data_IF_272933500005
#
_entry.id   IF_272933500005
#
_cell.length_a   1.000
_cell.length_b   1.000
_cell.length_c   1.000
_cell.angle_alpha   90.00
_cell.angle_beta   90.00
_cell.angle_gamma   90.00
#
_symmetry.space_group_name_H-M   'P 1'
#
loop_
_entity.id
_entity.type
_entity.pdbx_description
1 polymer ?
#
# COMPACT_ATOMS: atom_id res chain seq x y z
N UNK A 1 -0.68 -12.14 0.82
CA UNK A 1 -2.10 -11.45 0.90
C UNK A 1 -2.78 -11.41 -0.79
N UNK A 2 -4.14 -11.30 -0.85
CA UNK A 2 -5.08 -11.52 -1.78
C UNK A 2 -5.55 -10.24 -2.28
N UNK A 3 -5.59 -9.98 -3.54
CA UNK A 3 -6.12 -8.09 -4.45
C UNK A 3 -7.05 -7.74 -3.41
N UNK A 4 -7.91 -8.32 -2.57
CA UNK A 4 -9.09 -7.83 -1.94
C UNK A 4 -8.86 -7.82 -0.87
N UNK A 5 -7.74 -8.33 -0.06
CA UNK A 5 -7.47 -7.98 1.05
C UNK A 5 -6.82 -6.89 1.32
N UNK A 6 -5.46 -6.70 -0.15
CA UNK A 6 -4.78 -5.30 0.10
C UNK A 6 -5.78 -4.25 -0.56
N UNK A 7 -7.03 -4.22 -1.54
CA UNK A 7 -7.86 -3.37 -1.58
C UNK A 7 -8.37 -2.88 -0.20
N UNK A 8 -8.61 -3.74 0.87
CA UNK A 8 -9.62 -3.55 2.08
C UNK A 8 -8.73 -3.14 2.90
N UNK A 9 -7.47 -3.43 3.34
CA UNK A 9 -6.20 -2.62 3.59
C UNK A 9 -6.07 -0.85 3.15
N UNK A 10 -5.64 -0.68 1.99
CA UNK A 10 -5.96 0.34 0.65
C UNK A 10 -7.01 1.27 1.98
N UNK A 11 -7.86 1.08 1.65
CA UNK A 11 -9.11 1.96 2.04
C UNK A 11 -9.46 2.52 3.47
N UNK A 12 -9.13 1.28 4.24
CA UNK A 12 -8.68 1.62 5.46
C UNK A 12 -7.16 2.78 5.56
N UNK A 13 -6.21 2.79 5.03
CA UNK A 13 -4.56 3.16 5.58
C UNK A 13 -4.51 4.21 4.63
N UNK A 14 -5.62 4.83 3.10
CA UNK A 14 -5.49 5.97 2.54
C UNK A 14 -5.31 7.45 3.30
N UNK A 15 -4.78 8.06 2.89
CA UNK A 15 -4.04 9.67 3.75
C UNK A 15 -3.51 8.93 5.11
N UNK A 16 -3.74 8.14 5.78
CA UNK A 16 -3.05 7.49 6.80
C UNK A 16 -1.21 7.19 6.41
N UNK A 17 -0.88 7.88 7.39
CA UNK A 17 0.86 7.47 7.78
C UNK A 17 0.96 6.29 8.17
N UNK A 18 1.82 5.39 7.10
CA UNK A 18 1.80 3.59 7.03
C UNK A 18 2.89 3.17 6.90
N UNK A 19 2.53 1.92 7.41
CA UNK A 19 4.10 1.12 7.44
C UNK A 19 3.93 -0.21 6.55
N UNK A 20 4.72 0.07 5.07
CA UNK A 20 4.51 -1.40 4.65
C UNK A 20 5.89 -2.08 5.09
N UNK A 21 5.60 -3.39 5.52
CA UNK A 21 6.73 -4.26 5.60
C UNK A 21 6.71 -5.21 4.12
N UNK A 22 7.80 -5.40 3.53
CA UNK A 22 7.86 -6.64 2.58
C UNK A 22 8.47 -8.15 3.25
N UNK A 23 8.24 -8.86 2.25
CA UNK A 23 8.67 -10.79 3.07
C UNK A 23 10.27 -10.42 2.85
N UNK A 24 10.93 -9.62 2.44
CA UNK A 24 12.20 -9.86 2.21
C UNK A 24 12.76 -9.15 3.30
N UNK A 25 11.98 -8.18 3.98
CA UNK A 25 12.34 -7.50 5.59
C UNK A 25 12.62 -5.92 5.58
N UNK A 26 12.69 -5.37 4.29
CA UNK A 26 12.29 -4.07 3.85
C UNK A 26 11.29 -3.67 4.49
N UNK A 27 11.61 -2.37 5.69
CA UNK A 27 10.71 -1.53 5.86
C UNK A 27 10.11 -0.26 4.88
N UNK A 28 8.98 0.28 4.45
CA UNK A 28 8.39 1.64 3.76
C UNK A 28 7.98 2.22 4.64
N UNK A 29 8.21 3.79 5.04
CA UNK A 29 6.85 4.40 5.41
C UNK A 29 6.62 5.79 4.51
N UNK A 30 5.52 6.09 4.48
CA UNK A 30 4.70 6.72 3.94
C UNK A 30 3.43 6.86 3.66
N UNK A 31 2.93 7.42 2.87
CA UNK A 31 1.31 8.04 2.49
C UNK A 31 1.18 6.78 1.20
N UNK A 32 0.09 5.73 1.51
CA UNK A 32 -0.04 4.90 0.52
C UNK A 32 -1.42 5.63 -0.49
N UNK A 33 -0.37 5.44 -2.10
CA UNK A 33 -1.32 5.56 -3.07
C UNK A 33 -1.49 4.25 -3.90
N UNK A 34 -2.84 4.09 -3.95
CA UNK A 34 -3.09 2.60 -5.21
C UNK A 34 -3.27 3.38 -6.50
N UNK A 35 -2.67 2.79 -7.64
CA UNK A 35 -3.33 2.46 -8.80
C UNK A 35 -4.25 1.44 -9.70
N UNK A 36 -5.26 1.69 -9.92
CA UNK A 36 -5.88 0.70 -10.51
C UNK A 36 -6.74 0.56 -11.73
N UNK A 37 -6.26 0.09 -12.93
CA UNK A 37 -6.55 0.08 -14.15
C UNK A 37 -8.45 -0.69 -14.39
N UNK A 38 -8.82 -0.83 -13.34
CA UNK A 38 -10.23 -1.34 -13.49
C UNK A 38 -11.33 -0.13 -13.86
N UNK A 39 -11.76 -0.14 -14.65
CA UNK A 39 -12.97 0.16 -15.64
C UNK A 39 -14.51 0.39 -14.41
N UNK A 40 -14.51 -1.15 -13.91
CA UNK A 40 -15.89 -1.64 -13.67
C UNK A 40 -15.87 -1.94 -12.13
N UNK A 41 -15.38 -1.32 -11.40
CA UNK A 41 -15.50 -1.46 -9.95
C UNK A 41 -15.25 -2.54 -9.28
N UNK A 42 -14.57 -3.70 -10.23
CA UNK A 42 -13.54 -5.10 -9.88
C UNK A 42 -12.16 -4.25 -9.26
N UNK A 43 -11.59 -4.92 -8.63
CA UNK A 43 -10.88 -4.16 -8.05
C UNK A 43 -9.49 -5.43 -8.99
N UNK A 44 -8.87 -4.53 -9.52
CA UNK A 44 -7.69 -5.36 -10.19
C UNK A 44 -6.14 -4.08 -9.21
N UNK A 45 -6.04 -4.73 -8.06
CA UNK A 45 -4.64 -3.91 -7.79
C UNK A 45 -3.87 -5.32 -7.24
N UNK A 46 -2.39 -4.72 -8.84
CA UNK A 46 -1.39 -5.63 -8.47
C UNK A 46 -0.39 -5.05 -7.66
N UNK A 47 -0.27 -3.89 -7.13
CA UNK A 47 0.50 -3.16 -6.54
C UNK A 47 0.23 -2.28 -5.74
N UNK A 48 0.97 -1.57 -4.67
CA UNK A 48 0.56 -0.40 -3.74
C UNK A 48 1.75 0.61 -3.79
N UNK A 49 1.55 1.69 -3.65
CA UNK A 49 3.13 3.10 -4.09
C UNK A 49 2.78 3.47 -2.45
N UNK A 50 3.76 3.52 -2.28
CA UNK A 50 4.09 4.42 -1.15
C UNK A 50 5.02 6.06 -1.50
N UNK A 51 4.10 6.94 -1.24
CA UNK A 51 4.99 8.54 -0.88
C UNK A 51 5.58 8.75 0.24
N UNK A 52 7.11 8.71 0.42
CA UNK A 52 7.39 9.39 1.21
C UNK A 52 7.30 10.79 1.44
N UNK A 53 7.80 10.94 2.59
CA UNK A 53 7.99 12.68 3.16
C UNK A 53 8.03 13.64 2.64
N UNK A 54 9.38 12.90 1.65
CA UNK A 54 9.87 14.06 0.30
C UNK A 54 9.43 14.15 -1.03
N UNK A 55 8.29 13.28 -1.12
CA UNK A 55 7.44 13.28 -2.27
C UNK A 55 8.21 11.82 -3.41
N UNK A 56 8.70 11.54 -3.06
CA UNK A 56 8.97 10.10 -3.33
C UNK A 56 8.34 8.65 -3.55
N UNK A 57 7.86 8.16 -4.71
CA UNK A 57 7.00 7.27 -4.98
C UNK A 57 8.21 5.93 -5.04
N UNK A 58 7.64 4.94 -4.38
CA UNK A 58 7.90 3.46 -4.44
C UNK A 58 7.07 2.40 -4.19
N UNK A 59 6.87 1.73 -5.26
CA UNK A 59 6.00 0.87 -5.88
C UNK A 59 6.32 -0.53 -5.51
N UNK A 60 5.18 -1.66 -4.87
CA UNK A 60 5.60 -2.74 -4.61
C UNK A 60 4.46 -3.52 -5.33
N UNK A 61 4.85 -5.29 -5.40
CA UNK A 61 3.73 -5.86 -6.25
C UNK A 61 3.43 -6.37 -5.34
N UNK A 62 1.67 -7.12 -5.10
CA UNK A 62 1.37 -7.18 -4.22
C UNK A 62 1.75 -8.99 -3.27
N UNK A 63 2.65 -9.94 -3.82
CA UNK A 63 3.42 -10.90 -3.68
C UNK A 63 4.70 -10.29 -3.23
N UNK A 64 5.26 -9.34 -3.09
CA UNK A 64 6.14 -8.84 -2.13
C UNK A 64 5.36 -8.39 -1.17
N UNK A 65 4.68 -8.44 -0.67
CA UNK A 65 3.88 -7.36 0.57
C UNK A 65 3.66 -8.73 1.77
N UNK A 66 4.40 -7.86 3.14
CA UNK A 66 4.26 -8.87 4.31
C UNK A 66 3.16 -8.32 4.92
N UNK A 67 3.27 -6.94 5.62
CA UNK A 67 2.12 -6.09 6.02
C UNK A 67 2.35 -4.96 6.17
N UNK A 68 0.92 -4.42 6.32
CA UNK A 68 0.38 -2.98 6.10
C UNK A 68 -0.23 -2.59 7.28
N UNK A 69 0.74 -1.22 7.98
CA UNK A 69 -0.11 -1.11 9.23
C UNK A 69 0.19 0.34 9.39
N UNK A 70 -1.01 0.92 10.08
CA UNK A 70 -1.17 2.70 10.24
C UNK A 70 -0.45 2.93 11.17
N UNK A 71 0.36 3.91 11.27
CA UNK A 71 1.46 4.26 12.07
C UNK A 71 0.37 6.02 12.89
N UNK A 72 -0.06 5.81 13.89
CA UNK A 72 -0.66 6.31 14.78
C UNK A 72 0.27 7.59 14.89
N UNK A 73 -0.01 8.88 14.16
CA UNK A 73 0.65 10.32 14.53
C UNK A 73 -0.80 10.83 15.66
N UNK A 74 0.28 10.81 16.85
CA UNK A 74 -0.06 11.26 18.42
C UNK A 74 -0.25 12.97 18.04
#
# INVERSE_FOLDING_TARGET
MTEIELWEKYKKCKGLYTQIKLKDGTVKKGYPVIFTKAIDNTPEVSEIDIEDENGNLSAWYLEEIDSIEILKTN
#
